data_IF_741512752404
#
_entry.id   IF_741512752404
#
_cell.length_a   1.000
_cell.length_b   1.000
_cell.length_c   1.000
_cell.angle_alpha   90.00
_cell.angle_beta   90.00
_cell.angle_gamma   90.00
#
_symmetry.space_group_name_H-M   'P 1'
#
loop_
_entity.id
_entity.type
_entity.pdbx_description
1 polymer ?
#
# COMPACT_ATOMS: atom_id res chain seq x y z
N UNK A 1 30.88 3.23 7.99
CA UNK A 1 30.91 3.83 6.90
C UNK A 1 29.34 3.76 6.78
N UNK A 2 28.75 4.56 6.67
CA UNK A 2 27.44 4.69 6.46
C UNK A 2 27.72 5.24 4.55
N UNK A 3 27.75 4.12 4.02
CA UNK A 3 27.10 4.43 2.49
C UNK A 3 25.84 5.56 2.34
N UNK A 4 26.23 6.78 1.46
CA UNK A 4 25.79 7.53 0.95
C UNK A 4 24.36 7.12 0.60
N UNK A 5 23.07 7.06 1.42
CA UNK A 5 21.96 6.71 0.76
C UNK A 5 21.49 7.98 0.51
N UNK A 6 20.82 8.02 -1.06
CA UNK A 6 20.37 9.39 -1.07
C UNK A 6 18.70 9.46 -0.48
N UNK A 7 19.35 10.60 0.97
CA UNK A 7 17.46 10.79 1.41
C UNK A 7 16.27 11.03 0.63
N UNK A 8 16.42 10.99 -0.65
CA UNK A 8 14.87 11.09 -1.30
C UNK A 8 14.71 9.51 -1.57
N UNK A 9 15.76 8.76 -1.45
CA UNK A 9 15.03 7.27 -2.42
C UNK A 9 15.04 6.24 -1.12
N UNK A 10 14.94 6.38 -0.25
CA UNK A 10 14.71 5.50 0.91
C UNK A 10 13.61 6.35 1.97
N UNK A 11 12.46 6.19 2.36
CA UNK A 11 12.09 6.68 3.58
C UNK A 11 11.15 5.58 4.35
N UNK A 12 11.39 6.20 5.89
CA UNK A 12 11.01 5.27 6.94
C UNK A 12 9.49 6.30 7.43
N UNK A 13 9.13 5.32 7.37
CA UNK A 13 7.70 5.86 8.35
C UNK A 13 7.07 5.39 9.47
N UNK A 14 6.68 5.57 10.66
CA UNK A 14 5.77 5.00 11.59
C UNK A 14 4.83 5.59 11.95
N UNK A 15 3.84 4.98 12.47
CA UNK A 15 2.47 5.48 12.66
C UNK A 15 2.12 4.15 13.68
N UNK A 16 1.36 5.48 14.84
CA UNK A 16 0.91 4.79 15.85
C UNK A 16 -0.61 5.23 16.48
N UNK A 17 -1.66 4.78 15.73
CA UNK A 17 -2.70 4.54 15.73
C UNK A 17 -3.24 4.58 17.13
N UNK A 18 -3.31 5.85 18.20
CA UNK A 18 -3.82 5.80 19.69
C UNK A 18 -5.21 5.06 19.67
N UNK A 19 -6.10 4.88 18.97
CA UNK A 19 -7.42 4.64 19.15
C UNK A 19 -7.76 3.71 17.94
N UNK A 20 -7.77 1.98 18.08
CA UNK A 20 -8.08 1.09 16.97
C UNK A 20 -9.22 1.24 16.66
N UNK A 21 -10.41 1.75 17.18
CA UNK A 21 -11.77 1.36 17.06
C UNK A 21 -12.13 3.06 16.20
N UNK A 22 -11.43 4.01 16.95
CA UNK A 22 -11.62 5.03 15.91
C UNK A 22 -11.03 4.80 14.51
N UNK A 23 -9.80 4.51 14.36
CA UNK A 23 -8.85 4.28 13.60
C UNK A 23 -10.12 3.45 12.40
N UNK A 24 -10.20 1.91 12.76
CA UNK A 24 -11.80 1.19 11.65
C UNK A 24 -12.82 2.28 11.29
N UNK A 25 -13.04 3.39 11.95
CA UNK A 25 -14.17 4.10 11.92
C UNK A 25 -14.17 4.98 10.41
N UNK A 26 -12.90 5.71 10.70
CA UNK A 26 -11.99 6.44 10.06
C UNK A 26 -11.60 5.44 8.54
N UNK A 27 -11.11 4.52 8.60
CA UNK A 27 -10.52 4.06 7.31
C UNK A 27 -12.04 3.49 6.20
N UNK A 28 -13.17 3.46 6.98
CA UNK A 28 -14.46 2.64 6.40
C UNK A 28 -14.59 3.73 5.97
N UNK A 29 -14.66 5.24 6.93
CA UNK A 29 -15.44 6.43 5.98
C UNK A 29 -14.49 6.84 4.66
N UNK A 30 -13.06 6.59 4.86
CA UNK A 30 -12.73 7.20 3.35
C UNK A 30 -12.99 6.33 2.23
N UNK A 31 -12.91 4.80 2.90
CA UNK A 31 -13.46 3.88 1.93
C UNK A 31 -14.57 3.71 1.02
N UNK A 32 -15.75 4.44 1.97
CA UNK A 32 -17.11 4.92 1.66
C UNK A 32 -17.28 6.23 0.49
N UNK A 33 -16.27 7.09 0.22
CA UNK A 33 -15.82 8.06 -0.80
C UNK A 33 -15.67 7.59 -1.60
N UNK A 34 -16.36 7.46 -2.85
CA UNK A 34 -16.71 7.13 -4.36
C UNK A 34 -16.04 8.35 -5.00
N UNK A 35 -15.56 9.20 -4.64
CA UNK A 35 -15.28 10.41 -5.41
C UNK A 35 -14.35 10.28 -6.58
N UNK A 36 -13.50 9.53 -6.49
CA UNK A 36 -12.62 8.70 -7.39
C UNK A 36 -13.20 8.43 -8.34
N UNK A 37 -14.31 8.12 -8.68
CA UNK A 37 -15.10 7.58 -9.62
C UNK A 37 -15.26 8.19 -10.69
N UNK A 38 -14.89 9.58 -10.64
CA UNK A 38 -15.29 10.92 -11.09
C UNK A 38 -14.27 10.81 -12.14
N UNK A 39 -12.75 10.11 -11.74
CA UNK A 39 -11.73 9.65 -12.85
C UNK A 39 -11.85 9.23 -13.96
N UNK A 40 -13.11 8.11 -13.76
CA UNK A 40 -13.53 7.57 -15.45
C UNK A 40 -14.30 8.65 -16.33
N UNK A 41 -14.19 8.54 -17.77
CA UNK A 41 -14.23 9.24 -18.73
C UNK A 41 -16.20 8.73 -19.10
N UNK A 42 -16.13 7.30 -18.93
CA UNK A 42 -17.16 6.69 -19.01
C UNK A 42 -18.36 5.98 -18.15
N UNK A 43 -19.66 6.70 -17.97
CA UNK A 43 -20.62 6.20 -16.84
C UNK A 43 -20.92 5.00 -16.74
N UNK A 44 -20.38 3.72 -17.87
CA UNK A 44 -20.33 2.47 -17.54
C UNK A 44 -19.27 1.71 -17.14
N UNK A 45 -18.60 2.50 -17.22
CA UNK A 45 -16.95 2.37 -16.09
C UNK A 45 -17.69 2.86 -14.42
N UNK A 46 -17.72 3.99 -14.35
CA UNK A 46 -18.09 4.37 -12.98
C UNK A 46 -19.38 3.58 -11.94
N UNK A 47 -20.44 2.99 -13.42
CA UNK A 47 -21.21 1.68 -12.51
C UNK A 47 -20.64 0.88 -12.24
N UNK A 48 -19.92 0.59 -12.87
CA UNK A 48 -19.39 -1.03 -13.11
C UNK A 48 -18.73 -1.42 -11.45
N UNK A 49 -17.52 -0.07 -11.52
CA UNK A 49 -16.76 0.49 -10.22
C UNK A 49 -17.30 0.54 -8.65
N UNK A 50 -18.41 1.56 -9.09
CA UNK A 50 -19.43 2.06 -7.55
C UNK A 50 -19.91 0.35 -7.17
N UNK A 51 -20.32 -0.50 -8.23
CA UNK A 51 -20.98 -1.74 -8.05
C UNK A 51 -19.71 -2.98 -7.33
N UNK A 52 -18.67 -3.16 -7.38
CA UNK A 52 -17.31 -3.53 -7.16
C UNK A 52 -17.54 -2.93 -5.79
N UNK A 53 -16.50 -1.43 -5.32
CA UNK A 53 -16.48 -1.32 -4.43
C UNK A 53 -17.49 -1.17 -3.48
N UNK A 54 -18.91 -1.03 -3.64
CA UNK A 54 -19.88 -1.31 -2.53
C UNK A 54 -19.77 -2.77 -2.14
N UNK A 55 -19.52 -3.46 -2.95
CA UNK A 55 -19.39 -5.00 -2.13
C UNK A 55 -18.00 -5.09 -1.56
N UNK A 56 -17.00 -4.76 -1.83
CA UNK A 56 -15.39 -4.75 -1.55
C UNK A 56 -15.68 -4.47 0.04
N UNK A 57 -16.61 -3.03 0.32
CA UNK A 57 -16.77 -1.92 1.45
C UNK A 57 -17.46 -2.84 2.19
N UNK A 58 -18.49 -3.43 1.45
CA UNK A 58 -19.69 -4.41 2.67
C UNK A 58 -18.57 -5.87 3.31
N UNK A 59 -17.97 -6.27 2.22
CA UNK A 59 -16.61 -7.12 2.83
C UNK A 59 -15.82 -6.59 4.18
N UNK A 60 -15.39 -5.85 3.38
CA UNK A 60 -14.24 -4.77 4.92
C UNK A 60 -14.93 -4.67 5.92
N UNK A 61 -16.15 -4.17 5.74
CA UNK A 61 -16.45 -3.98 6.97
C UNK A 61 -17.05 -5.01 7.81
N UNK A 62 -17.74 -6.30 7.01
CA UNK A 62 -18.37 -7.34 7.98
C UNK A 62 -16.76 -7.90 8.66
N UNK A 63 -15.60 -7.30 8.35
CA UNK A 63 -14.49 -7.91 9.31
C UNK A 63 -14.15 -6.92 9.77
N UNK A 64 -14.44 -5.94 10.19
CA UNK A 64 -13.74 -4.40 10.96
C UNK A 64 -15.09 -4.87 11.74
N UNK A 65 -15.94 -5.12 11.73
CA UNK A 65 -17.25 -5.48 12.88
C UNK A 65 -17.12 -6.95 13.70
N UNK A 66 -16.01 -7.57 13.13
CA UNK A 66 -15.93 -8.61 13.65
C UNK A 66 -14.07 -8.25 14.54
N UNK A 67 -13.71 -7.27 14.48
CA UNK A 67 -12.53 -6.79 15.59
C UNK A 67 -13.49 -6.80 17.55
N UNK A 68 -12.83 -6.83 17.79
CA UNK A 68 -13.57 -7.23 19.85
C UNK A 68 -12.19 -6.77 20.30
N UNK A 69 -12.63 -6.11 21.01
CA UNK A 69 -11.35 -5.38 21.80
C UNK A 69 -9.84 -5.50 21.69
N UNK A 70 -9.61 -4.55 20.24
CA UNK A 70 -8.50 -4.26 20.04
C UNK A 70 -7.67 -5.55 19.59
N UNK A 71 -8.58 -6.34 19.05
CA UNK A 71 -7.99 -7.91 18.86
C UNK A 71 -8.15 -8.07 17.64
N UNK A 72 -7.19 -7.34 16.29
CA UNK A 72 -7.84 -7.24 14.68
C UNK A 72 -7.02 -8.75 14.41
N UNK A 73 -8.29 -8.94 13.10
CA UNK A 73 -7.95 -10.47 12.54
C UNK A 73 -6.78 -10.11 11.48
N UNK A 74 -6.34 -11.36 11.32
CA UNK A 74 -5.10 -11.14 10.22
C UNK A 74 -5.39 -10.22 8.97
N UNK A 75 -6.89 -10.64 8.05
CA UNK A 75 -7.51 -9.89 7.18
C UNK A 75 -7.87 -8.40 7.34
N UNK A 76 -8.49 -8.07 8.44
CA UNK A 76 -8.77 -6.64 8.52
C UNK A 76 -7.52 -6.10 9.33
N UNK A 77 -6.00 -6.71 9.44
CA UNK A 77 -5.08 -5.64 10.08
C UNK A 77 -3.99 -5.44 8.51
N UNK A 78 -4.37 -6.53 7.57
CA UNK A 78 -3.78 -6.26 6.54
C UNK A 78 -4.37 -4.93 5.62
N UNK A 79 -5.88 -4.65 5.63
CA UNK A 79 -6.53 -3.88 5.16
C UNK A 79 -6.09 -2.45 6.41
N UNK A 80 -5.81 -2.32 7.31
CA UNK A 80 -5.96 -1.31 8.31
C UNK A 80 -4.21 -0.83 7.72
N UNK A 81 -3.46 -1.62 7.84
CA UNK A 81 -1.73 -1.66 7.32
C UNK A 81 -2.17 -0.74 5.96
N UNK A 82 -2.69 -1.21 4.58
CA UNK A 82 -2.56 -0.41 3.65
C UNK A 82 -3.30 0.64 3.47
N UNK A 83 -4.28 0.71 4.42
CA UNK A 83 -4.97 2.47 3.86
C UNK A 83 -4.00 3.07 5.03
N UNK A 84 -3.88 2.70 6.13
CA UNK A 84 -2.67 4.11 6.52
C UNK A 84 -1.47 4.13 5.85
N UNK A 85 -0.93 3.27 5.27
CA UNK A 85 0.11 3.29 4.63
C UNK A 85 -0.30 4.15 3.33
N UNK A 86 -1.70 3.87 2.58
CA UNK A 86 -1.84 5.39 1.27
C UNK A 86 -1.91 6.45 1.72
N UNK A 87 -2.54 6.52 3.57
CA UNK A 87 -2.65 7.92 3.92
C UNK A 87 -1.44 8.41 3.81
N UNK A 88 0.18 7.93 4.19
CA UNK A 88 0.90 8.17 4.86
C UNK A 88 1.48 8.99 3.36
N UNK A 89 1.50 7.83 2.33
CA UNK A 89 1.86 8.58 0.90
C UNK A 89 1.20 9.59 0.58
N UNK A 90 0.01 10.01 0.60
CA UNK A 90 -1.06 11.04 0.31
C UNK A 90 -0.51 12.37 1.23
N UNK A 91 -0.34 12.28 2.80
CA UNK A 91 -0.07 13.44 3.46
C UNK A 91 0.72 13.38 3.98
N UNK A 92 1.96 12.93 4.13
CA UNK A 92 3.84 13.02 4.34
C UNK A 92 4.32 13.50 3.18
N UNK A 93 3.92 13.15 1.92
CA UNK A 93 4.65 12.74 0.80
C UNK A 93 4.05 13.40 -0.78
N UNK A 94 2.77 13.92 -0.33
CA UNK A 94 1.91 14.65 -1.58
C UNK A 94 1.66 13.94 -2.39
N UNK A 95 1.74 12.90 -2.61
CA UNK A 95 1.96 11.74 -3.82
C UNK A 95 0.02 11.68 -4.13
N UNK A 96 -0.26 10.89 -5.28
CA UNK A 96 -1.54 11.26 -5.59
C UNK A 96 -2.14 10.23 -5.05
N UNK A 97 -3.41 10.42 -4.65
CA UNK A 97 -4.19 9.95 -4.26
C UNK A 97 -5.16 8.44 -4.90
N UNK A 98 -4.84 7.38 -4.84
CA UNK A 98 -5.26 6.00 -5.60
C UNK A 98 -5.88 5.60 -4.64
N UNK A 99 -7.43 4.98 -4.48
CA UNK A 99 -8.09 4.28 -3.90
C UNK A 99 -7.50 2.38 -3.87
N UNK A 100 -7.80 1.66 -2.76
CA UNK A 100 -7.03 0.78 -2.70
C UNK A 100 -7.25 -0.55 -3.50
N UNK A 101 -6.88 -1.42 -4.33
CA UNK A 101 -6.36 -1.59 -4.91
C UNK A 101 -7.63 -2.59 -4.94
N UNK A 102 -7.82 -3.18 -3.91
CA UNK A 102 -9.15 -4.28 -3.81
C UNK A 102 -10.44 -3.42 -4.39
N UNK A 103 -10.73 -1.92 -4.69
CA UNK A 103 -11.75 -1.48 -5.07
C UNK A 103 -12.07 -1.59 -6.17
N UNK A 104 -10.70 -0.97 -6.94
CA UNK A 104 -10.41 -1.27 -8.43
C UNK A 104 -10.17 -2.13 -9.07
N UNK A 105 -9.44 -3.17 -8.42
CA UNK A 105 -9.20 -3.96 -9.16
C UNK A 105 -10.13 -5.20 -9.43
N UNK A 106 -9.65 -5.95 -10.44
CA UNK A 106 -10.37 -7.28 -10.65
C UNK A 106 -9.56 -8.34 -10.20
N UNK A 107 -9.44 -8.54 -8.48
CA UNK A 107 -9.21 -9.49 -7.39
C UNK A 107 -9.65 -10.63 -8.32
N UNK A 108 -9.32 -11.74 -9.21
CA UNK A 108 -9.64 -12.87 -9.14
C UNK A 108 -9.33 -13.86 -7.80
N UNK A 109 -9.98 -14.20 -6.87
CA UNK A 109 -9.15 -15.09 -5.58
C UNK A 109 -8.25 -16.39 -5.95
N UNK A 110 -7.78 -16.08 -5.60
CA UNK A 110 -5.69 -16.76 -5.81
C UNK A 110 -5.07 -15.81 -6.84
N UNK A 111 -5.59 -14.72 -7.57
CA UNK A 111 -4.39 -13.96 -8.05
C UNK A 111 -3.77 -12.64 -7.39
N UNK A 112 -2.98 -12.55 -6.58
CA UNK A 112 -2.41 -11.83 -5.69
C UNK A 112 -1.76 -10.70 -6.36
N UNK A 113 -2.32 -9.53 -6.30
CA UNK A 113 -1.07 -7.90 -6.66
C UNK A 113 -1.06 -7.23 -5.60
N UNK A 114 -1.05 -6.31 -5.98
CA UNK A 114 -0.41 -5.07 -4.97
C UNK A 114 -1.64 -4.85 -4.37
N UNK A 115 -1.31 -4.39 -2.76
CA UNK A 115 -2.37 -3.87 -2.12
C UNK A 115 -3.09 -2.64 -2.27
N UNK A 116 -1.66 -1.74 -2.70
CA UNK A 116 -2.59 -0.42 -2.91
C UNK A 116 -1.19 0.41 -3.93
N UNK A 117 -1.64 1.59 -3.99
CA UNK A 117 -0.76 2.44 -5.74
C UNK A 117 -0.76 3.60 -5.33
N UNK A 118 0.19 4.61 -5.80
CA UNK A 118 0.73 6.25 -5.83
C UNK A 118 1.31 6.45 -6.96
N UNK A 119 1.37 7.79 -6.58
CA UNK A 119 1.95 8.36 -7.79
C UNK A 119 2.93 9.54 -7.14
N UNK A 120 4.05 9.55 -7.25
CA UNK A 120 4.97 10.82 -6.87
C UNK A 120 4.73 11.94 -7.69
N UNK A 121 4.31 12.78 -7.81
CA UNK A 121 3.47 14.14 -8.66
C UNK A 121 5.25 15.03 -9.43
N UNK A 122 5.91 14.74 -8.47
CA UNK A 122 7.08 15.56 -8.93
C UNK A 122 7.98 14.92 -9.87
N UNK A 123 7.94 13.44 -9.67
CA UNK A 123 8.58 12.64 -10.30
C UNK A 123 8.83 11.59 -11.58
N UNK A 124 6.84 11.61 -11.66
CA UNK A 124 6.39 11.27 -12.32
C UNK A 124 7.03 9.28 -12.18
N UNK A 125 6.53 8.86 -10.58
CA UNK A 125 7.06 7.45 -10.29
C UNK A 125 6.03 6.94 -10.03
N UNK A 126 5.54 5.74 -10.55
CA UNK A 126 4.18 4.98 -9.64
C UNK A 126 5.11 3.93 -8.44
N UNK A 127 4.30 4.27 -7.03
CA UNK A 127 4.53 3.60 -6.44
C UNK A 127 4.04 1.72 -6.35
N UNK A 128 4.43 1.52 -6.39
CA UNK A 128 3.30 -0.80 -5.71
C UNK A 128 3.46 -0.63 -3.92
N UNK A 129 2.65 -0.83 -3.50
CA UNK A 129 2.30 -0.86 -1.87
C UNK A 129 1.86 -2.29 -1.58
N UNK A 130 2.82 -3.35 -1.48
CA UNK A 130 2.21 -4.41 -0.18
C UNK A 130 2.30 -4.47 1.18
N UNK A 131 1.32 -4.45 1.85
CA UNK A 131 1.00 -4.61 3.23
C UNK A 131 1.23 -6.30 4.20
N UNK A 132 1.17 -5.96 5.42
CA UNK A 132 1.30 -7.17 5.81
C UNK A 132 1.12 -6.96 7.51
N UNK A 133 0.59 -7.54 7.98
CA UNK A 133 0.05 -7.93 9.17
C UNK A 133 0.09 -8.97 9.63
N UNK A 134 0.89 -9.14 11.20
CA UNK A 134 1.19 -10.36 12.21
C UNK A 134 0.81 -9.67 13.21
N UNK A 135 -0.28 -10.48 14.04
CA UNK A 135 -0.37 -10.07 15.37
C UNK A 135 0.19 -9.91 16.36
N UNK A 136 1.87 -10.83 16.28
CA UNK A 136 2.44 -11.69 17.49
C UNK A 136 3.75 -10.80 17.42
N UNK A 137 4.39 -10.14 15.81
CA UNK A 137 5.44 -10.01 15.39
C UNK A 137 5.69 -8.96 14.34
N UNK A 138 7.02 -8.44 14.07
CA UNK A 138 6.96 -7.07 13.08
C UNK A 138 7.34 -7.68 11.59
N UNK A 139 6.22 -7.47 10.79
CA UNK A 139 6.02 -8.08 9.35
C UNK A 139 6.52 -7.67 8.28
N UNK A 140 7.72 -6.83 8.16
CA UNK A 140 8.71 -6.58 7.40
C UNK A 140 9.69 -7.62 6.51
N UNK A 141 9.27 -8.68 7.38
CA UNK A 141 10.05 -10.24 6.70
C UNK A 141 9.21 -10.72 5.65
N UNK A 142 7.94 -10.67 6.07
CA UNK A 142 6.83 -10.65 5.06
C UNK A 142 6.87 -10.15 3.60
N UNK A 143 6.38 -8.93 4.27
CA UNK A 143 6.61 -7.37 3.40
C UNK A 143 7.21 -7.35 1.99
N UNK A 144 8.75 -7.56 2.44
CA UNK A 144 9.44 -7.28 1.68
C UNK A 144 10.31 -8.44 0.46
N UNK A 145 10.13 -9.73 1.16
CA UNK A 145 9.96 -10.61 0.04
C UNK A 145 8.80 -10.68 -1.31
N UNK A 146 7.97 -10.46 -0.18
CA UNK A 146 6.30 -10.72 -1.17
C UNK A 146 6.54 -9.45 -2.68
N UNK A 147 7.08 -8.45 -2.00
CA UNK A 147 7.15 -7.48 -3.19
C UNK A 147 8.48 -8.15 -4.33
N UNK A 148 9.38 -8.25 -3.75
CA UNK A 148 10.66 -9.06 -4.63
C UNK A 148 9.79 -10.06 -5.50
N UNK A 149 8.84 -11.16 -5.01
CA UNK A 149 8.23 -12.03 -5.73
C UNK A 149 7.49 -11.76 -7.02
N UNK A 150 6.71 -10.55 -6.36
CA UNK A 150 5.70 -10.01 -7.28
C UNK A 150 6.55 -9.32 -8.26
N UNK A 151 7.40 -8.75 -8.39
CA UNK A 151 8.18 -7.94 -9.56
C UNK A 151 8.78 -9.52 -10.71
N UNK A 152 9.66 -10.08 -9.76
CA UNK A 152 9.73 -11.28 -10.64
C UNK A 152 8.44 -12.10 -11.36
N UNK A 153 7.17 -12.24 -10.58
CA UNK A 153 6.30 -12.41 -11.71
C UNK A 153 5.42 -11.53 -12.38
N UNK A 154 6.36 -10.08 -12.81
CA UNK A 154 5.82 -9.13 -13.21
C UNK A 154 4.06 -8.58 -12.63
N UNK A 155 3.97 -8.38 -11.56
CA UNK A 155 2.33 -7.89 -10.95
C UNK A 155 2.77 -6.57 -11.37
N UNK A 156 3.54 -5.92 -11.07
CA UNK A 156 3.76 -4.76 -10.94
C UNK A 156 3.25 -4.31 -12.76
N UNK A 157 2.95 -5.11 -13.77
CA UNK A 157 2.95 -4.67 -14.85
C UNK A 157 1.72 -5.25 -15.19
N UNK A 158 1.38 -6.20 -14.78
CA UNK A 158 -0.44 -6.71 -14.93
C UNK A 158 -0.89 -5.37 -14.08
N UNK A 159 -0.52 -4.79 -13.01
CA UNK A 159 -1.56 -4.16 -12.28
C UNK A 159 -1.60 -2.36 -13.52
N UNK A 160 -0.46 -2.00 -14.31
CA UNK A 160 -0.49 -1.03 -15.19
C UNK A 160 -1.60 -0.46 -15.75
N UNK A 161 -3.11 -1.54 -16.28
CA UNK A 161 -4.12 -1.23 -17.14
C UNK A 161 -4.98 -0.77 -16.01
N UNK A 162 -5.09 -1.02 -14.69
CA UNK A 162 -5.61 -0.21 -13.89
C UNK A 162 -5.76 1.01 -13.41
N UNK A 163 -4.42 1.22 -13.16
CA UNK A 163 -3.65 2.32 -12.66
C UNK A 163 -3.86 4.12 -13.80
N UNK A 164 -4.41 3.06 -15.13
CA UNK A 164 -4.89 4.40 -16.25
C UNK A 164 -5.47 4.90 -15.96
N UNK A 165 -6.56 5.19 -15.25
CA UNK A 165 -7.91 6.52 -14.86
C UNK A 165 -6.99 7.33 -13.79
N UNK A 166 -5.46 7.02 -12.88
CA UNK A 166 -5.20 7.61 -11.55
C UNK A 166 -4.06 8.11 -12.05
N UNK A 167 -3.35 7.66 -12.68
CA UNK A 167 -1.76 7.84 -13.14
C UNK A 167 -1.68 8.31 -14.31
N UNK A 168 -0.75 9.64 -14.47
CA UNK A 168 -0.10 10.20 -15.55
C UNK A 168 0.48 9.01 -16.95
N UNK A 169 0.31 9.06 -18.04
CA UNK A 169 0.47 8.44 -19.10
C UNK A 169 2.39 8.05 -19.21
N UNK A 170 2.72 9.54 -18.74
CA UNK A 170 4.60 9.39 -18.51
C UNK A 170 5.07 8.79 -17.25
N UNK A 171 4.43 8.50 -16.08
CA UNK A 171 4.79 7.65 -15.28
C UNK A 171 3.94 6.40 -15.48
N UNK A 172 3.15 5.80 -16.13
CA UNK A 172 2.95 4.32 -16.55
C UNK A 172 3.95 3.89 -17.19
N UNK A 173 3.99 4.56 -18.78
CA UNK A 173 5.50 4.46 -19.41
C UNK A 173 6.95 4.41 -18.57
N UNK A 174 7.23 5.27 -17.74
CA UNK A 174 7.92 5.30 -17.01
C UNK A 174 8.15 3.69 -16.38
N UNK A 175 6.79 3.42 -15.63
CA UNK A 175 7.27 2.06 -14.53
C UNK A 175 7.03 0.89 -15.64
N UNK A 176 6.50 0.58 -16.95
CA UNK A 176 6.81 -0.43 -17.52
C UNK A 176 7.93 -0.39 -18.24
N UNK A 177 8.91 0.85 -17.82
CA UNK A 177 10.66 0.53 -18.68
C UNK A 177 11.60 0.48 -17.28
N UNK A 178 10.58 -0.24 -16.64
CA UNK A 178 11.16 -0.33 -14.82
C UNK A 178 11.93 0.91 -13.81
N UNK A 179 11.24 1.91 -14.10
CA UNK A 179 11.46 3.67 -13.70
C UNK A 179 10.08 3.63 -12.65
N UNK A 180 10.41 2.85 -11.49
CA UNK A 180 9.42 2.82 -10.39
C UNK A 180 9.86 2.79 -8.80
N UNK A 181 8.56 2.73 -8.03
CA UNK A 181 9.17 2.58 -6.27
C UNK A 181 7.94 1.56 -5.88
N UNK A 182 8.80 1.67 -4.97
CA UNK A 182 7.81 0.16 -4.29
C UNK A 182 7.51 1.05 -2.32
N UNK A 183 6.37 0.30 -2.09
CA UNK A 183 5.81 0.76 -0.70
C UNK A 183 5.97 -0.72 -0.08
N UNK A 184 6.17 -1.10 1.28
CA UNK A 184 6.66 -1.93 1.83
C UNK A 184 5.64 -1.60 3.49
N UNK A 185 4.47 -1.72 3.58
CA UNK A 185 3.71 -1.40 5.09
C UNK A 185 3.53 -2.51 5.55
N UNK A 186 4.04 -2.57 7.33
CA UNK A 186 4.16 -3.81 7.81
C UNK A 186 3.30 -2.96 9.60
N UNK A 187 2.63 -4.42 10.09
CA UNK A 187 2.35 -4.13 11.51
C UNK A 187 3.70 -4.27 12.20
N UNK A 188 4.29 -3.31 13.02
CA UNK A 188 5.68 -3.32 13.98
C UNK A 188 4.61 -3.33 15.36
N UNK A 189 5.22 -4.34 16.36
CA UNK A 189 4.82 -4.83 17.90
C UNK A 189 5.92 -4.09 18.49
N UNK A 190 6.14 -3.08 19.32
CA UNK A 190 6.58 -2.84 20.39
C UNK A 190 8.03 -2.69 19.91
N UNK A 191 8.64 -3.05 19.06
CA UNK A 191 10.02 -2.94 18.60
C UNK A 191 10.28 -1.30 18.17
N UNK A 192 11.55 -1.09 18.71
CA UNK A 192 12.57 -0.08 18.71
C UNK A 192 12.78 0.35 17.28
N UNK A 193 12.35 1.45 16.46
CA UNK A 193 12.43 2.06 14.86
C UNK A 193 14.01 1.71 14.77
N UNK A 194 15.06 1.66 15.60
CA UNK A 194 16.52 1.62 15.28
C UNK A 194 16.40 0.25 14.88
N UNK A 195 16.33 -0.88 15.85
CA UNK A 195 16.13 -2.27 15.77
C UNK A 195 15.49 -2.70 14.20
N UNK A 196 14.40 -1.98 14.13
CA UNK A 196 13.43 -1.99 13.11
C UNK A 196 14.74 -1.83 11.51
N UNK A 197 15.24 -0.45 11.19
CA UNK A 197 15.95 0.32 10.68
C UNK A 197 17.14 -0.96 10.16
N UNK A 198 17.99 -1.16 11.52
CA UNK A 198 18.73 -1.94 11.22
C UNK A 198 18.52 -3.29 10.60
N UNK A 199 18.03 -4.22 11.20
CA UNK A 199 17.39 -5.37 10.63
C UNK A 199 16.71 -5.94 9.08
N UNK A 200 16.13 -4.51 8.69
CA UNK A 200 15.36 -4.25 7.29
C UNK A 200 16.76 -4.27 6.54
N UNK A 201 17.59 -3.40 6.77
CA UNK A 201 18.84 -2.91 6.12
C UNK A 201 20.10 -3.96 5.75
N UNK A 202 20.09 -4.98 6.70
CA UNK A 202 20.62 -6.16 6.12
C UNK A 202 20.08 -7.24 5.51
N UNK A 203 18.64 -7.46 5.13
CA UNK A 203 18.07 -7.74 4.21
C UNK A 203 18.69 -8.01 2.92
N UNK A 204 18.51 -8.70 2.61
CA UNK A 204 18.73 -8.94 0.78
C UNK A 204 17.75 -8.46 -0.23
N UNK A 205 16.54 -8.66 0.29
CA UNK A 205 15.54 -7.63 -0.06
C UNK A 205 15.12 -6.74 0.15
N UNK A 206 15.87 -5.56 0.75
CA UNK A 206 15.97 -4.60 0.96
C UNK A 206 16.74 -4.12 -0.07
N UNK A 207 17.86 -4.44 -0.01
CA UNK A 207 19.09 -4.31 -1.11
C UNK A 207 18.84 -4.70 -2.15
N UNK A 208 17.72 -5.24 -2.82
CA UNK A 208 17.10 -5.66 -4.05
C UNK A 208 16.36 -4.47 -4.52
N UNK A 209 15.09 -4.08 -3.29
CA UNK A 209 14.51 -2.86 -3.82
C UNK A 209 15.01 -1.62 -3.76
N UNK A 210 15.66 -1.00 -3.21
CA UNK A 210 16.71 0.01 -2.86
C UNK A 210 17.29 0.47 -3.76
N UNK A 211 17.37 -0.59 -4.76
CA UNK A 211 17.96 -0.31 -6.71
C UNK A 211 16.59 0.68 -7.05
N UNK A 212 15.73 0.63 -7.04
CA UNK A 212 14.39 1.43 -8.00
C UNK A 212 14.14 2.56 -7.85
N UNK A 213 13.64 3.33 -8.19
CA UNK A 213 13.40 4.71 -8.06
C UNK A 213 13.46 5.61 -6.49
N UNK A 214 12.48 4.43 -5.99
CA UNK A 214 11.79 4.70 -4.25
C UNK A 214 11.75 3.58 -3.66
N UNK A 215 11.93 3.80 -2.61
CA UNK A 215 11.77 2.94 -1.35
C UNK A 215 11.01 3.40 -0.36
N UNK A 216 9.92 3.20 -0.06
CA UNK A 216 8.92 3.74 1.15
C UNK A 216 8.90 2.37 1.89
N UNK A 217 8.83 2.60 3.25
CA UNK A 217 8.69 1.89 4.41
C UNK A 217 7.82 2.78 5.62
N UNK A 218 6.61 1.78 5.73
CA UNK A 218 5.79 2.23 7.02
C UNK A 218 5.30 1.03 7.38
N UNK A 219 5.55 1.63 8.88
CA UNK A 219 5.43 0.42 10.18
C UNK A 219 4.19 1.14 10.94
N UNK A 220 3.60 0.31 11.02
CA UNK A 220 1.96 0.42 11.94
C UNK A 220 2.21 -0.09 13.34
N UNK A 221 2.17 0.71 14.30
CA UNK A 221 2.10 -0.11 15.52
C UNK A 221 0.34 0.03 15.54
N UNK A 222 0.17 -1.67 15.49
CA UNK A 222 -1.28 -2.57 15.73
C UNK A 222 -1.27 -3.38 16.70
#
# INVERSE_FOLDING_TARGET
MLTEWSPAKVQFFRIDPEDVSATLSDILSTLMDLSWLSKFDHDYDKIAFASRAKKTIDDIKEKFDKCVDDNISKDAGEYVVSELARETLISELDYLDIPLDELVGKKRSGNPGFDFHSQNKITDTVIFGEAKYVATTTAYSSALPQIVDFISDRKDLEDLPELKPFCTESALQRAAKGKKGFSAAFSAKTTNTDIIIRNITKRRDFQSLRQYEELILVAVDL
#
